data_IF_856416170750
#
_entry.id   IF_856416170750
#
_cell.length_a   1.000
_cell.length_b   1.000
_cell.length_c   1.000
_cell.angle_alpha   90.00
_cell.angle_beta   90.00
_cell.angle_gamma   90.00
#
_symmetry.space_group_name_H-M   'P 1'
#
loop_
_entity.id
_entity.type
_entity.pdbx_description
1 polymer ?
#
# COMPACT_ATOMS: atom_id res chain seq x y z
N UNK A 1 -2.50 -4.42 -33.46
CA UNK A 1 -2.31 -5.46 -32.69
C UNK A 1 -3.78 -5.20 -32.18
N UNK A 2 -4.89 -5.23 -32.40
CA UNK A 2 -5.88 -5.12 -31.40
C UNK A 2 -5.79 -5.91 -30.18
N UNK A 3 -5.47 -5.46 -28.90
CA UNK A 3 -5.70 -5.51 -28.14
C UNK A 3 -7.51 -5.34 -27.41
N UNK A 4 -8.52 -6.36 -27.26
CA UNK A 4 -9.46 -6.18 -27.18
C UNK A 4 -9.44 -4.87 -25.37
N UNK A 5 -10.05 -3.89 -25.65
CA UNK A 5 -10.10 -2.98 -24.45
C UNK A 5 -10.14 -3.49 -22.68
N UNK A 6 -10.58 -4.58 -22.77
CA UNK A 6 -11.03 -5.74 -21.29
C UNK A 6 -9.26 -5.95 -21.10
N UNK A 7 -8.16 -6.04 -21.95
CA UNK A 7 -6.92 -6.55 -21.47
C UNK A 7 -6.09 -5.18 -20.96
N UNK A 8 -6.54 -3.97 -21.77
CA UNK A 8 -5.51 -3.12 -21.58
C UNK A 8 -5.75 -2.35 -19.95
N UNK A 9 -6.74 -2.77 -19.92
CA UNK A 9 -7.30 -2.16 -17.97
C UNK A 9 -6.21 -2.66 -17.45
N UNK A 10 -6.32 -4.33 -17.73
CA UNK A 10 -5.92 -5.08 -16.75
C UNK A 10 -4.08 -5.12 -16.75
N UNK A 11 -3.47 -4.72 -17.72
CA UNK A 11 -2.23 -4.47 -17.87
C UNK A 11 -1.54 -2.79 -17.50
N UNK A 12 -3.20 -1.74 -17.66
CA UNK A 12 -2.61 -0.34 -16.74
C UNK A 12 -3.00 -0.47 -15.04
N UNK A 13 -3.46 -1.56 -14.39
CA UNK A 13 -4.02 -1.42 -13.41
C UNK A 13 -2.56 -1.60 -12.15
N UNK A 14 -1.38 -2.21 -12.63
CA UNK A 14 -0.17 -1.94 -12.21
C UNK A 14 0.65 -1.03 -11.99
N UNK A 15 0.38 0.39 -13.14
CA UNK A 15 0.83 1.47 -12.80
C UNK A 15 -0.02 2.56 -12.37
N UNK A 16 -1.45 2.17 -12.33
CA UNK A 16 -2.69 3.37 -11.25
C UNK A 16 -2.16 2.57 -10.25
N UNK A 17 -1.81 1.42 -9.76
CA UNK A 17 -1.99 1.30 -8.55
C UNK A 17 -0.79 2.05 -7.95
N UNK A 18 0.55 1.69 -9.02
CA UNK A 18 1.65 2.93 -8.47
C UNK A 18 1.40 4.16 -8.10
N UNK A 19 1.17 4.92 -9.30
CA UNK A 19 0.84 6.49 -9.17
C UNK A 19 -0.10 6.59 -8.05
N UNK A 20 -1.28 5.96 -7.98
CA UNK A 20 -1.86 6.03 -6.57
C UNK A 20 -1.77 5.90 -5.00
N UNK A 21 -0.76 4.89 -5.10
CA UNK A 21 -0.36 4.70 -3.98
C UNK A 21 0.84 5.50 -3.65
N UNK A 22 1.77 5.68 -4.58
CA UNK A 22 2.82 6.97 -4.61
C UNK A 22 2.73 8.00 -3.47
N UNK A 23 1.51 8.71 -4.24
CA UNK A 23 0.87 9.86 -3.48
C UNK A 23 0.34 9.90 -2.27
N UNK A 24 0.01 8.58 -2.08
CA UNK A 24 0.24 8.50 -0.24
C UNK A 24 1.09 8.77 0.48
N UNK A 25 2.55 8.74 0.13
CA UNK A 25 3.62 8.85 0.99
C UNK A 25 4.51 10.29 0.87
N UNK A 26 3.91 11.05 0.21
CA UNK A 26 4.22 12.36 -0.74
C UNK A 26 3.51 13.42 0.57
N UNK A 27 1.75 12.90 0.38
CA UNK A 27 0.56 13.28 1.56
C UNK A 27 0.99 13.06 2.66
N UNK A 28 1.65 12.09 3.30
CA UNK A 28 2.21 11.49 4.48
C UNK A 28 3.29 12.68 4.89
N UNK A 29 4.08 13.20 3.79
CA UNK A 29 5.44 14.24 4.07
C UNK A 29 4.99 15.55 4.07
N UNK A 30 3.96 15.61 3.42
CA UNK A 30 3.55 17.22 3.30
C UNK A 30 2.59 17.36 4.25
N UNK A 31 1.70 16.69 4.84
CA UNK A 31 0.79 16.53 5.33
C UNK A 31 1.21 16.23 7.17
N UNK A 32 2.05 15.51 7.64
CA UNK A 32 2.51 15.28 8.96
C UNK A 32 2.70 16.39 9.72
N UNK A 33 3.18 17.95 9.15
CA UNK A 33 4.14 18.63 9.97
C UNK A 33 2.72 19.73 9.91
N UNK A 34 1.41 19.31 9.49
CA UNK A 34 -0.08 20.28 10.15
C UNK A 34 -1.13 19.42 10.62
N UNK A 35 -0.85 18.41 10.84
CA UNK A 35 -1.72 17.53 11.53
C UNK A 35 -1.12 15.99 12.30
N UNK A 36 -1.69 15.71 13.12
CA UNK A 36 -1.39 14.63 13.63
C UNK A 36 -1.61 13.32 13.03
N UNK A 37 -0.91 12.45 12.98
CA UNK A 37 -0.82 11.39 11.91
C UNK A 37 -1.98 10.59 11.93
N UNK A 38 -2.53 10.11 12.93
CA UNK A 38 -3.62 9.82 12.93
C UNK A 38 -5.28 10.27 12.36
N UNK A 39 -5.34 11.95 12.64
CA UNK A 39 -6.10 12.75 12.27
C UNK A 39 -5.79 12.74 10.45
N UNK A 40 -4.44 13.09 10.25
CA UNK A 40 -4.40 12.85 9.05
C UNK A 40 -5.02 11.68 8.00
N UNK A 41 -4.49 10.85 8.69
CA UNK A 41 -4.90 9.25 8.22
C UNK A 41 -6.48 8.72 7.98
N UNK A 42 -7.13 9.57 9.04
CA UNK A 42 -8.63 9.14 9.56
C UNK A 42 -9.82 10.40 8.16
N UNK A 43 -8.54 11.61 7.96
CA UNK A 43 -9.30 12.22 6.96
C UNK A 43 -8.79 11.85 5.57
N UNK A 44 -7.56 11.23 5.45
CA UNK A 44 -7.68 10.40 3.94
C UNK A 44 -8.24 9.52 3.88
N UNK A 45 -8.93 8.01 4.22
CA UNK A 45 -9.41 7.11 4.67
C UNK A 45 -10.63 7.31 4.12
N UNK A 46 -10.92 8.73 5.03
CA UNK A 46 -12.33 8.74 5.03
C UNK A 46 -13.25 9.95 3.26
N UNK A 47 -11.74 10.71 3.30
CA UNK A 47 -12.25 10.78 1.51
C UNK A 47 -11.98 10.26 0.54
N UNK A 48 -11.22 8.85 0.71
CA UNK A 48 -11.05 8.01 0.07
C UNK A 48 -12.40 6.88 0.15
N UNK A 49 -13.15 6.76 1.21
CA UNK A 49 -14.14 5.61 1.12
C UNK A 49 -15.39 6.54 0.99
N UNK A 50 -15.23 7.77 1.14
CA UNK A 50 -16.54 8.79 0.54
C UNK A 50 -16.99 8.80 -1.00
N UNK A 51 -15.31 8.56 -2.08
CA UNK A 51 -15.59 8.61 -3.30
C UNK A 51 -15.57 7.37 -3.66
N UNK A 52 -15.05 6.31 -2.87
CA UNK A 52 -15.31 4.96 -3.10
C UNK A 52 -16.56 4.54 -3.47
N UNK A 53 -17.19 5.08 -2.16
CA UNK A 53 -18.89 4.97 -2.18
C UNK A 53 -19.99 5.50 -2.72
N UNK A 54 -19.01 6.83 -3.24
CA UNK A 54 -20.08 7.36 -4.59
C UNK A 54 -19.46 6.47 -5.68
N UNK A 55 -18.74 6.24 -6.41
CA UNK A 55 -18.12 5.43 -7.04
C UNK A 55 -19.07 4.09 -7.35
N UNK A 56 -19.33 3.60 -5.87
CA UNK A 56 -19.50 2.08 -5.58
C UNK A 56 -21.27 2.67 -6.17
N UNK A 57 -21.90 3.84 -5.12
CA UNK A 57 -23.45 3.86 -5.92
C UNK A 57 -23.52 3.91 -7.35
N UNK A 58 -22.42 4.99 -7.95
CA UNK A 58 -22.49 5.48 -9.49
C UNK A 58 -22.34 3.73 -10.49
N UNK A 59 -21.84 2.95 -9.77
CA UNK A 59 -21.61 1.65 -10.13
C UNK A 59 -22.74 0.39 -10.22
N UNK A 60 -23.81 0.52 -9.55
CA UNK A 60 -24.59 -0.10 -8.65
C UNK A 60 -23.88 -1.23 -8.06
N UNK A 61 -22.82 -1.31 -7.34
CA UNK A 61 -21.63 -2.37 -6.76
C UNK A 61 -22.81 -3.06 -5.31
N UNK A 62 -22.95 -4.26 -5.34
CA UNK A 62 -23.44 -4.97 -4.63
C UNK A 62 -23.16 -4.84 -2.97
N UNK A 63 -23.96 -3.75 -2.31
CA UNK A 63 -23.60 -3.53 -1.44
C UNK A 63 -23.84 -4.68 -0.10
N UNK A 64 -22.82 -5.02 0.63
CA UNK A 64 -23.39 -6.03 2.21
C UNK A 64 -24.50 -5.57 2.92
N UNK A 65 -25.19 -7.28 2.74
CA UNK A 65 -26.39 -7.26 3.03
C UNK A 65 -26.86 -7.85 4.67
N UNK A 66 -25.44 -8.11 5.00
CA UNK A 66 -25.56 -8.66 6.27
C UNK A 66 -24.36 -8.21 7.23
N UNK A 67 -24.83 -8.09 8.78
CA UNK A 67 -24.37 -7.75 9.67
C UNK A 67 -22.82 -8.41 10.17
N UNK A 68 -22.99 -9.72 9.44
CA UNK A 68 -21.72 -10.73 9.39
C UNK A 68 -21.06 -10.00 8.34
N UNK A 69 -21.18 -9.57 7.02
CA UNK A 69 -20.24 -9.60 6.12
C UNK A 69 -19.79 -8.31 5.76
N UNK A 70 -20.38 -7.08 6.79
CA UNK A 70 -20.15 -5.80 7.08
C UNK A 70 -19.32 -6.01 8.55
N UNK A 71 -19.25 -6.56 9.45
CA UNK A 71 -18.08 -7.31 10.50
C UNK A 71 -16.67 -7.78 10.05
N UNK A 72 -17.11 -8.53 9.12
CA UNK A 72 -15.74 -9.00 7.76
C UNK A 72 -14.99 -7.89 7.18
N UNK A 73 -15.95 -7.20 6.61
CA UNK A 73 -15.34 -5.73 5.99
C UNK A 73 -14.56 -5.21 6.73
N UNK A 74 -15.09 -4.54 7.72
CA UNK A 74 -14.74 -3.64 8.97
C UNK A 74 -13.35 -4.77 9.36
N UNK A 75 -13.06 -5.68 10.22
CA UNK A 75 -12.10 -6.22 10.63
C UNK A 75 -10.80 -6.49 9.64
N UNK A 76 -11.23 -7.00 7.96
CA UNK A 76 -10.08 -6.75 6.97
C UNK A 76 -9.64 -5.78 6.73
N UNK A 77 -10.71 -4.25 6.87
CA UNK A 77 -10.34 -2.75 6.81
C UNK A 77 -9.34 -2.28 7.79
N UNK A 78 -9.96 -2.63 9.25
CA UNK A 78 -9.25 -2.35 10.60
C UNK A 78 -7.50 -3.01 10.04
N UNK A 79 -7.25 -4.43 9.72
CA UNK A 79 -5.86 -4.92 9.88
C UNK A 79 -5.49 -4.42 8.98
N UNK A 80 -6.00 -4.24 7.71
CA UNK A 80 -5.25 -3.82 6.36
C UNK A 80 -4.52 -2.57 6.27
N UNK A 81 -5.89 -1.43 6.90
CA UNK A 81 -5.50 -0.40 6.17
C UNK A 81 -4.73 0.70 7.98
N UNK A 82 -5.72 0.42 8.97
CA UNK A 82 -5.69 1.17 10.06
C UNK A 82 -4.77 0.31 10.76
N UNK A 83 -3.91 -0.44 10.99
CA UNK A 83 -3.08 -1.40 11.70
C UNK A 83 -2.00 -1.01 10.89
N UNK A 84 -2.23 -1.38 9.65
CA UNK A 84 -0.96 -1.12 8.75
C UNK A 84 -0.40 0.24 8.35
N UNK A 85 -1.17 1.16 8.10
CA UNK A 85 -1.09 2.48 7.83
C UNK A 85 -0.82 3.56 9.13
N UNK A 86 -1.81 3.00 10.17
CA UNK A 86 -1.29 3.72 11.41
C UNK A 86 -0.06 3.26 12.19
N UNK A 87 0.46 1.91 12.01
CA UNK A 87 1.91 1.94 12.57
C UNK A 87 2.96 2.69 11.88
N UNK A 88 2.84 2.39 10.40
CA UNK A 88 3.74 3.04 9.96
C UNK A 88 3.64 4.73 9.86
N UNK A 89 2.92 5.31 9.86
CA UNK A 89 2.12 6.95 10.55
C UNK A 89 2.85 7.11 11.53
N UNK A 90 2.44 6.08 12.87
CA UNK A 90 2.85 6.64 14.15
C UNK A 90 4.31 6.20 13.87
N UNK A 91 4.87 5.88 13.66
CA UNK A 91 6.66 5.23 13.40
C UNK A 91 7.35 6.58 12.81
N UNK A 92 6.57 7.11 11.81
CA UNK A 92 7.44 8.77 11.16
C UNK A 92 6.99 9.53 11.55
N UNK A 93 5.69 9.58 12.91
CA UNK A 93 5.31 10.67 13.53
C UNK A 93 6.71 10.78 15.27
N UNK A 94 6.54 9.57 15.64
CA UNK A 94 7.94 9.07 16.41
C UNK A 94 9.47 9.78 16.07
N UNK A 95 9.55 9.69 14.73
CA UNK A 95 10.71 10.41 14.22
C UNK A 95 11.44 9.07 13.53
N UNK A 96 11.10 8.31 13.26
CA UNK A 96 11.31 7.00 12.12
C UNK A 96 11.78 7.80 10.71
N UNK A 97 12.49 7.77 10.09
CA UNK A 97 12.82 8.44 8.60
C UNK A 97 11.94 7.40 7.77
N UNK A 98 10.82 8.37 6.91
CA UNK A 98 9.89 8.00 5.62
C UNK A 98 10.70 6.93 5.01
N UNK A 99 12.09 7.55 4.78
CA UNK A 99 12.50 6.05 3.85
C UNK A 99 12.93 5.05 4.37
N UNK A 100 13.15 5.12 5.73
CA UNK A 100 13.66 3.56 6.32
C UNK A 100 12.14 2.83 6.51
N UNK A 101 10.98 3.53 7.11
CA UNK A 101 9.84 3.34 6.59
C UNK A 101 9.19 2.12 5.49
N UNK A 102 9.85 3.28 4.41
CA UNK A 102 9.39 2.88 3.22
C UNK A 102 10.26 1.13 2.72
N UNK A 103 11.62 1.31 3.26
CA UNK A 103 12.36 -0.12 3.29
C UNK A 103 11.85 -1.14 3.92
N UNK A 104 11.33 -0.80 5.22
CA UNK A 104 10.57 -1.97 5.76
C UNK A 104 9.54 -2.48 5.12
N UNK A 105 8.28 -1.26 4.87
CA UNK A 105 7.24 -1.96 4.06
C UNK A 105 7.34 -2.68 2.30
N UNK A 106 9.06 -2.48 1.91
CA UNK A 106 9.61 -2.96 0.92
C UNK A 106 9.59 -4.40 1.11
N UNK A 107 10.02 -4.69 2.43
CA UNK A 107 10.10 -6.04 2.80
C UNK A 107 8.81 -6.94 2.51
N UNK A 108 7.39 -6.35 2.56
CA UNK A 108 6.56 -7.11 3.16
C UNK A 108 6.34 -8.24 1.70
N UNK A 109 6.74 -7.77 0.63
CA UNK A 109 6.28 -9.05 -0.99
C UNK A 109 7.39 -10.04 -0.78
N UNK A 110 8.87 -10.04 0.33
CA UNK A 110 9.56 -10.78 0.46
C UNK A 110 8.93 -11.83 1.59
N UNK A 111 8.59 -11.25 2.49
CA UNK A 111 7.47 -12.16 3.86
C UNK A 111 6.30 -12.61 2.94
N UNK A 112 6.01 -11.87 2.38
CA UNK A 112 4.66 -12.75 1.93
C UNK A 112 5.06 -14.08 0.77
N UNK A 113 5.81 -13.68 0.25
CA UNK A 113 6.71 -15.00 -0.89
C UNK A 113 6.88 -16.13 0.25
N UNK A 114 7.82 -15.81 1.14
CA UNK A 114 8.08 -16.64 1.78
C UNK A 114 7.25 -17.67 2.94
N UNK A 115 6.13 -16.68 2.65
CA UNK A 115 4.84 -17.08 3.83
C UNK A 115 3.67 -17.92 3.05
N UNK A 116 3.35 -17.74 1.93
CA UNK A 116 2.86 -17.97 1.26
C UNK A 116 3.30 -19.74 0.53
N UNK A 117 4.30 -19.85 0.19
CA UNK A 117 4.84 -20.79 0.14
C UNK A 117 4.67 -22.54 1.37
N UNK A 118 4.67 -21.52 2.42
CA UNK A 118 4.48 -22.64 3.48
C UNK A 118 2.80 -22.70 3.72
N UNK A 119 1.54 -21.62 3.58
CA UNK A 119 0.42 -21.52 4.16
C UNK A 119 0.33 -22.12 3.10
N UNK A 120 -0.20 -21.63 1.87
CA UNK A 120 -0.93 -22.19 0.52
C UNK A 120 -0.55 -23.03 -0.26
N UNK A 121 0.98 -23.33 -0.08
CA UNK A 121 1.69 -24.29 -1.18
C UNK A 121 1.79 -23.92 -2.45
N UNK A 122 2.03 -22.76 -2.97
CA UNK A 122 2.18 -22.16 -3.97
C UNK A 122 4.11 -21.88 -4.20
N UNK A 123 4.68 -22.76 -5.01
CA UNK A 123 5.98 -22.57 -5.29
C UNK A 123 6.40 -20.94 -6.27
N UNK A 124 6.70 -20.17 -5.43
CA UNK A 124 7.81 -18.97 -5.90
C UNK A 124 8.87 -19.73 -7.08
N UNK A 125 9.20 -19.23 -7.89
CA UNK A 125 10.48 -19.75 -9.43
C UNK A 125 11.31 -19.06 -9.04
N UNK A 126 12.30 -19.34 -9.19
CA UNK A 126 13.55 -18.57 -8.59
C UNK A 126 13.50 -17.42 -9.49
N UNK A 127 13.01 -16.86 -11.30
CA UNK A 127 12.62 -15.58 -11.62
C UNK A 127 11.91 -14.37 -10.85
N UNK A 128 11.05 -15.17 -10.25
CA UNK A 128 10.03 -14.44 -8.81
C UNK A 128 11.15 -13.52 -8.02
N UNK A 129 11.65 -15.31 -7.35
CA UNK A 129 12.60 -14.84 -6.18
C UNK A 129 13.91 -13.66 -6.69
N UNK A 130 14.83 -13.71 -7.66
CA UNK A 130 15.50 -13.04 -8.36
C UNK A 130 14.72 -11.43 -8.26
N UNK A 131 13.47 -11.42 -9.08
CA UNK A 131 12.67 -9.91 -9.40
C UNK A 131 13.25 -9.29 -8.19
N UNK A 132 12.11 -10.42 -6.57
CA UNK A 132 12.50 -9.65 -5.48
C UNK A 132 13.51 -9.31 -4.85
N UNK A 133 14.49 -9.95 -4.97
CA UNK A 133 16.00 -9.36 -4.52
C UNK A 133 16.23 -8.07 -5.10
N UNK A 134 16.44 -8.58 -6.53
CA UNK A 134 16.59 -6.85 -7.27
C UNK A 134 16.12 -6.31 -7.01
N UNK A 135 14.62 -6.25 -6.99
CA UNK A 135 13.75 -4.81 -6.83
C UNK A 135 14.32 -4.29 -4.91
N UNK A 136 14.49 -5.13 -4.17
CA UNK A 136 14.94 -4.93 -2.57
C UNK A 136 15.79 -4.35 -3.00
N UNK A 137 17.25 -4.54 -3.68
CA UNK A 137 18.39 -3.92 -3.58
C UNK A 137 18.33 -2.79 -3.64
N UNK A 138 17.84 -2.53 -5.80
CA UNK A 138 17.48 -1.28 -6.22
C UNK A 138 16.70 -0.72 -4.59
N UNK A 139 15.91 -0.73 -3.98
CA UNK A 139 15.52 0.23 -3.07
C UNK A 139 16.51 0.64 -2.35
N UNK A 140 17.32 -0.05 -1.42
CA UNK A 140 18.43 0.24 -0.64
C UNK A 140 19.36 0.65 -1.41
N UNK A 141 19.46 0.68 -2.60
CA UNK A 141 20.56 1.88 -3.46
C UNK A 141 20.31 3.06 -3.57
N UNK A 142 18.89 3.45 -3.91
CA UNK A 142 17.88 4.82 -3.81
C UNK A 142 18.07 5.46 -2.69
N UNK A 143 18.10 4.66 -1.62
CA UNK A 143 17.69 5.27 -0.20
C UNK A 143 19.73 5.43 0.38
N UNK A 144 20.40 4.89 0.36
CA UNK A 144 21.46 5.04 0.49
C UNK A 144 22.03 6.19 0.14
N UNK A 145 21.82 7.03 -1.14
CA UNK A 145 22.33 8.37 -1.68
C UNK A 145 21.39 9.10 -0.66
N UNK A 146 20.23 8.90 -0.14
CA UNK A 146 19.78 9.56 0.60
C UNK A 146 20.08 10.04 2.42
N UNK A 147 20.72 8.68 3.14
CA UNK A 147 21.51 8.74 3.95
C UNK A 147 22.80 9.92 3.79
N UNK A 148 23.71 9.67 3.05
CA UNK A 148 24.63 10.11 2.55
C UNK A 148 24.40 11.79 2.69
N UNK A 149 23.36 12.35 1.77
CA UNK A 149 22.63 13.56 1.57
C UNK A 149 22.80 14.27 2.69
N UNK A 150 22.29 13.89 4.34
CA UNK A 150 22.19 14.49 5.36
C UNK A 150 21.05 14.99 5.72
N UNK A 151 19.84 14.78 4.39
CA UNK A 151 18.53 15.25 4.47
C UNK A 151 17.66 14.44 5.68
N UNK A 152 18.10 14.27 7.05
CA UNK A 152 16.93 13.36 7.56
C UNK A 152 17.76 13.42 8.87
#
# INVERSE_FOLDING_TARGET
>A
MNLPASRLWLQLTPFLFVVLWSTGFIGAKLGLPYAEPFTFLALRMGIAGGLLGVFAWLTRAPWPRSWVQLAHLASAGLLVHALHLGGVFSAIGLGLPAGIAALIMGLQPLLTAVVVGRVLGEQVTTRQWLGLILGQLGMVLVLENRFHSGLI
#
